data_IF_188605390097
#
_entry.id   IF_188605390097
#
_cell.length_a   1.000
_cell.length_b   1.000
_cell.length_c   1.000
_cell.angle_alpha   90.00
_cell.angle_beta   90.00
_cell.angle_gamma   90.00
#
_symmetry.space_group_name_H-M   'P 1'
#
loop_
_entity.id
_entity.type
_entity.pdbx_description
1 polymer ?
#
# COMPACT_ATOMS: atom_id res chain seq x y z
N UNK A 1 -9.69 7.70 -6.66
CA UNK A 1 -10.72 7.24 -7.03
C UNK A 1 -10.50 5.86 -6.26
N UNK A 2 -10.08 4.68 -6.61
CA UNK A 2 -9.66 3.53 -6.33
C UNK A 2 -8.93 3.36 -5.22
N UNK A 3 -7.72 4.36 -4.90
CA UNK A 3 -7.10 4.33 -4.02
C UNK A 3 -7.82 4.84 -2.83
N UNK A 4 -9.36 5.74 -2.79
CA UNK A 4 -9.60 6.52 -1.37
C UNK A 4 -10.77 5.30 -1.16
N UNK A 5 -10.98 4.12 -1.79
CA UNK A 5 -12.04 3.20 -1.50
C UNK A 5 -11.49 2.60 -0.01
N UNK A 6 -12.66 2.71 1.02
CA UNK A 6 -12.72 2.34 2.26
C UNK A 6 -14.46 1.91 2.99
N UNK A 7 -14.77 1.12 3.77
CA UNK A 7 -15.95 0.58 3.98
C UNK A 7 -17.04 1.61 4.22
N UNK A 8 -17.11 2.92 3.93
CA UNK A 8 -18.01 4.01 3.95
C UNK A 8 -18.27 4.09 2.29
N UNK A 9 -17.22 4.11 1.94
CA UNK A 9 -17.77 4.47 0.30
C UNK A 9 -17.56 3.41 -1.37
N UNK A 10 -17.48 2.29 -0.39
CA UNK A 10 -17.18 1.12 -1.90
C UNK A 10 -18.78 0.89 -2.76
N UNK A 11 -19.76 1.08 -2.05
CA UNK A 11 -21.13 0.65 -2.99
C UNK A 11 -20.83 2.01 -3.93
N UNK A 12 -21.29 3.44 -3.45
CA UNK A 12 -20.59 4.62 -4.40
C UNK A 12 -19.70 4.19 -5.59
N UNK A 13 -18.48 4.10 -5.47
CA UNK A 13 -17.13 3.58 -6.13
C UNK A 13 -17.36 2.50 -6.67
N UNK A 14 -17.69 1.48 -6.13
CA UNK A 14 -18.17 0.37 -7.25
C UNK A 14 -18.89 0.67 -8.54
N UNK A 15 -20.04 1.20 -8.02
CA UNK A 15 -21.13 1.87 -9.29
C UNK A 15 -20.22 3.08 -9.73
N UNK A 16 -19.38 3.81 -9.51
CA UNK A 16 -19.27 4.84 -10.35
C UNK A 16 -18.07 4.30 -11.57
N UNK A 17 -16.90 3.00 -10.84
CA UNK A 17 -16.41 2.55 -11.90
C UNK A 17 -17.04 1.85 -12.61
N UNK A 18 -18.04 1.26 -12.60
CA UNK A 18 -18.76 -0.06 -13.56
C UNK A 18 -19.63 1.07 -14.40
N UNK A 19 -19.65 2.22 -14.24
CA UNK A 19 -20.39 3.38 -15.27
C UNK A 19 -19.14 3.61 -16.03
N UNK A 20 -17.59 4.08 -15.55
CA UNK A 20 -16.67 4.11 -16.52
C UNK A 20 -16.50 3.20 -17.22
N UNK A 21 -16.53 2.11 -17.27
CA UNK A 21 -16.22 0.95 -17.63
C UNK A 21 -17.40 0.57 -18.62
N UNK A 22 -18.53 0.47 -18.65
CA UNK A 22 -19.38 0.41 -19.39
C UNK A 22 -19.91 2.01 -20.62
N UNK A 23 -18.80 2.52 -20.12
CA UNK A 23 -19.10 4.05 -21.37
C UNK A 23 -17.84 3.97 -22.00
N UNK A 24 -17.20 3.10 -21.92
CA UNK A 24 -15.67 2.56 -22.34
C UNK A 24 -14.41 3.65 -22.55
N UNK A 25 -14.72 4.70 -21.16
CA UNK A 25 -14.09 5.26 -20.43
C UNK A 25 -12.46 4.88 -19.88
N UNK A 26 -12.59 3.62 -19.45
CA UNK A 26 -11.53 2.71 -18.71
C UNK A 26 -11.79 1.44 -19.09
N UNK A 27 -10.94 0.58 -19.18
CA UNK A 27 -10.87 -0.43 -19.50
C UNK A 27 -10.94 -1.32 -18.46
N UNK A 28 -11.71 -2.64 -18.30
CA UNK A 28 -11.58 -3.47 -17.49
C UNK A 28 -10.49 -4.04 -16.27
N UNK A 29 -9.71 -4.22 -17.49
CA UNK A 29 -8.71 -4.85 -17.16
C UNK A 29 -7.51 -3.51 -16.38
N UNK A 30 -7.44 -2.58 -16.95
CA UNK A 30 -6.88 -1.43 -15.94
C UNK A 30 -7.05 -1.36 -14.77
N UNK A 31 -8.74 -1.57 -14.71
CA UNK A 31 -9.08 -1.17 -13.12
C UNK A 31 -9.24 -2.37 -12.22
N UNK A 32 -8.96 -3.82 -12.91
CA UNK A 32 -8.62 -5.21 -11.95
C UNK A 32 -7.41 -4.91 -11.75
N UNK A 33 -6.13 -4.49 -12.42
CA UNK A 33 -4.63 -4.03 -12.05
C UNK A 33 -4.26 -2.92 -11.24
N UNK A 34 -4.94 -1.90 -11.29
CA UNK A 34 -5.10 -1.12 -9.78
C UNK A 34 -5.48 -1.54 -8.57
N UNK A 35 -5.98 -2.41 -8.61
CA UNK A 35 -7.31 -2.82 -7.47
C UNK A 35 -5.81 -4.39 -7.20
N UNK A 36 -5.29 -5.00 -8.13
CA UNK A 36 -4.09 -5.77 -7.65
C UNK A 36 -3.27 -5.21 -7.30
N UNK A 37 -2.84 -4.00 -8.08
CA UNK A 37 -1.25 -3.04 -7.00
C UNK A 37 -1.87 -2.69 -6.24
N UNK A 38 -2.97 -2.03 -5.75
CA UNK A 38 -3.14 -1.52 -4.26
C UNK A 38 -3.58 -2.39 -3.54
N UNK A 39 -3.90 -3.63 -3.01
CA UNK A 39 -3.92 -4.19 -2.59
C UNK A 39 -2.62 -5.34 -2.56
N UNK A 40 -1.56 -4.96 -2.89
CA UNK A 40 -0.28 -5.32 -2.21
C UNK A 40 0.26 -3.95 -1.21
N UNK A 41 -0.35 -2.66 -1.54
CA UNK A 41 0.60 -1.88 -0.80
C UNK A 41 -0.72 -1.70 0.55
N UNK A 42 -2.06 -1.59 0.30
CA UNK A 42 -2.89 -1.47 1.63
C UNK A 42 -3.24 -2.55 2.17
N UNK A 43 -2.08 -3.68 2.72
CA UNK A 43 -2.03 -4.95 2.95
C UNK A 43 -3.74 -5.03 4.33
N UNK A 44 -4.07 -3.96 5.00
CA UNK A 44 -4.92 -3.71 5.88
C UNK A 44 -6.42 -3.80 5.53
N UNK A 45 -6.39 -3.67 4.46
CA UNK A 45 -7.85 -3.30 3.30
C UNK A 45 -7.59 -4.40 2.13
N UNK A 46 -7.01 -5.16 2.45
CA UNK A 46 -7.04 -6.56 1.14
C UNK A 46 -8.37 -6.77 1.36
N UNK A 47 -9.49 -7.07 2.38
CA UNK A 47 -10.63 -8.11 2.11
C UNK A 47 -11.39 -6.77 1.39
N UNK A 48 -11.62 -5.39 1.39
CA UNK A 48 -12.01 -4.21 1.04
C UNK A 48 -11.62 -4.24 -0.58
N UNK A 49 -10.59 -4.65 -1.07
CA UNK A 49 -9.76 -4.48 -2.34
C UNK A 49 -10.78 -5.97 -2.84
N UNK A 50 -10.75 -6.83 -1.91
CA UNK A 50 -11.13 -8.65 -2.47
C UNK A 50 -12.81 -7.91 -2.80
N UNK A 51 -13.44 -7.31 -2.61
CA UNK A 51 -15.03 -6.64 -2.12
C UNK A 51 -15.30 -6.14 -3.96
N UNK A 52 -14.22 -5.52 -3.86
CA UNK A 52 -14.48 -4.35 -4.91
C UNK A 52 -13.86 -5.30 -5.89
N UNK A 53 -13.10 -6.15 -6.20
CA UNK A 53 -12.80 -7.00 -7.43
C UNK A 53 -13.68 -7.41 -7.38
N UNK A 54 -14.54 -7.99 -6.67
CA UNK A 54 -15.71 -8.83 -6.69
C UNK A 54 -16.97 -8.82 -7.56
N UNK A 55 -17.52 -7.02 -7.07
CA UNK A 55 -18.36 -6.63 -7.82
C UNK A 55 -18.00 -5.89 -9.05
N UNK A 56 -16.92 -5.68 -9.28
CA UNK A 56 -16.69 -5.35 -10.64
C UNK A 56 -16.60 -6.78 -11.51
N UNK A 57 -16.14 -7.88 -11.11
CA UNK A 57 -16.29 -9.25 -11.64
C UNK A 57 -17.40 -9.78 -12.31
N UNK A 58 -18.55 -9.58 -11.07
CA UNK A 58 -19.99 -9.84 -11.46
C UNK A 58 -20.64 -8.69 -12.46
N UNK A 59 -20.58 -7.89 -12.76
CA UNK A 59 -20.96 -6.58 -12.84
C UNK A 59 -20.69 -6.80 -14.22
N UNK A 60 -19.74 -7.76 -14.92
CA UNK A 60 -19.40 -7.72 -16.17
C UNK A 60 -19.35 -9.61 -16.32
N UNK A 61 -19.55 -9.90 -15.48
CA UNK A 61 -19.09 -11.31 -15.92
C UNK A 61 -18.42 -12.53 -16.67
N UNK A 62 -16.76 -11.67 -16.12
CA UNK A 62 -15.89 -12.24 -16.34
C UNK A 62 -14.25 -12.68 -15.05
N UNK A 63 -13.78 -13.61 -15.56
CA UNK A 63 -12.93 -14.18 -14.59
C UNK A 63 -11.21 -14.05 -14.81
N UNK A 64 -10.74 -13.09 -14.05
CA UNK A 64 -9.70 -12.75 -14.47
C UNK A 64 -8.69 -12.78 -12.96
N UNK A 65 -8.11 -13.55 -12.69
CA UNK A 65 -7.06 -14.03 -11.84
C UNK A 65 -6.46 -12.67 -11.42
N UNK A 66 -6.14 -11.62 -9.99
CA UNK A 66 -5.10 -11.04 -9.79
C UNK A 66 -3.95 -11.80 -9.68
N UNK A 67 -2.88 -10.73 -9.56
CA UNK A 67 -1.65 -11.49 -9.19
C UNK A 67 -0.78 -11.41 -8.11
N UNK A 68 -1.43 -10.23 -7.08
CA UNK A 68 -1.80 -10.87 -5.34
C UNK A 68 -2.53 -12.06 -5.15
N UNK A 69 -1.54 -13.12 -5.10
CA UNK A 69 -2.49 -14.63 -4.58
C UNK A 69 -2.80 -14.50 -3.04
N UNK A 70 -3.11 -13.47 -2.07
CA UNK A 70 -3.91 -13.13 -1.35
C UNK A 70 -5.10 -12.39 -1.49
N UNK A 71 -4.97 -11.99 -2.84
CA UNK A 71 -6.42 -11.56 -3.11
C UNK A 71 -7.19 -12.31 -3.70
N UNK A 72 -6.23 -13.19 -4.77
CA UNK A 72 -6.85 -14.08 -5.55
C UNK A 72 -7.32 -15.10 -4.16
N UNK A 73 -6.52 -15.36 -3.65
CA UNK A 73 -7.40 -16.78 -2.25
C UNK A 73 -8.50 -16.25 -1.69
N UNK A 74 -8.92 -14.69 -1.71
CA UNK A 74 -10.09 -14.26 -1.33
C UNK A 74 -11.24 -14.69 -2.00
N UNK A 75 -10.82 -13.57 -3.49
CA UNK A 75 -11.37 -14.09 -4.18
C UNK A 75 -12.02 -15.56 -4.06
N UNK A 76 -11.33 -16.76 -4.22
CA UNK A 76 -11.32 -18.32 -4.01
C UNK A 76 -12.08 -18.78 -2.99
N UNK A 77 -12.30 -18.18 -2.06
CA UNK A 77 -12.93 -18.40 -1.00
C UNK A 77 -14.60 -17.65 -1.10
N UNK A 78 -14.73 -16.91 -2.23
CA UNK A 78 -16.21 -16.08 -2.23
C UNK A 78 -16.66 -16.69 -3.50
N UNK A 79 -16.16 -17.98 -3.80
CA UNK A 79 -16.60 -18.70 -5.01
C UNK A 79 -15.98 -18.49 -6.62
N UNK A 80 -15.08 -17.84 -6.81
CA UNK A 80 -14.78 -17.53 -7.86
C UNK A 80 -13.36 -18.94 -8.20
N UNK A 81 -13.36 -19.37 -9.47
CA UNK A 81 -12.27 -20.46 -9.52
C UNK A 81 -11.39 -20.03 -10.89
N UNK A 82 -9.79 -20.04 -10.56
CA UNK A 82 -9.14 -19.34 -11.09
C UNK A 82 -8.27 -20.99 -12.10
N UNK A 83 -8.29 -21.10 -13.57
CA UNK A 83 -7.56 -21.58 -14.08
C UNK A 83 -6.11 -21.67 -13.59
N UNK A 84 -5.79 -23.30 -13.04
CA UNK A 84 -4.30 -23.52 -12.44
C UNK A 84 -4.12 -22.63 -11.13
N UNK A 85 -5.00 -22.05 -10.63
CA UNK A 85 -4.78 -21.34 -9.16
C UNK A 85 -5.12 -22.41 -7.98
N UNK A 86 -4.30 -22.91 -7.06
CA UNK A 86 -4.80 -23.37 -5.68
C UNK A 86 -4.11 -22.94 -3.95
N UNK A 87 -5.66 -21.96 -3.51
CA UNK A 87 -4.93 -21.08 -2.85
C UNK A 87 -3.65 -21.82 -1.26
N UNK A 88 -2.46 -20.70 -0.98
CA UNK A 88 -1.57 -21.21 -0.59
C UNK A 88 -1.57 -20.97 0.82
N UNK A 89 -2.85 -19.58 1.01
CA UNK A 89 -2.37 -19.14 2.74
C UNK A 89 -4.03 -19.59 3.04
N UNK A 90 -4.25 -20.02 4.03
CA UNK A 90 -5.53 -19.80 4.85
C UNK A 90 -5.92 -18.50 4.64
N UNK A 91 -7.19 -18.21 4.82
CA UNK A 91 -7.98 -17.08 5.05
C UNK A 91 -7.61 -16.18 6.28
N UNK A 92 -7.69 -16.50 6.92
CA UNK A 92 -6.84 -16.31 8.76
C UNK A 92 -5.65 -15.63 8.92
N UNK A 93 -4.96 -15.96 7.95
CA UNK A 93 -3.68 -16.01 8.01
C UNK A 93 -3.53 -14.28 6.77
N UNK A 94 -4.60 -14.11 5.97
CA UNK A 94 -4.71 -13.26 5.40
C UNK A 94 -5.08 -12.23 5.77
N UNK A 95 -6.25 -12.06 6.35
CA UNK A 95 -6.81 -10.98 7.73
C UNK A 95 -5.86 -10.91 8.72
N UNK A 96 -5.49 -11.55 9.12
CA UNK A 96 -4.19 -11.19 10.34
C UNK A 96 -2.74 -10.97 9.85
N UNK A 97 -2.62 -9.64 9.37
CA UNK A 97 -0.97 -9.47 9.04
C UNK A 97 0.23 -10.01 10.04
N UNK A 98 0.05 -9.78 11.34
CA UNK A 98 0.67 -10.57 12.30
C UNK A 98 -0.55 -11.24 13.19
N UNK A 99 0.52 -12.84 13.79
CA UNK A 99 -0.51 -13.25 14.80
C UNK A 99 -1.39 -12.45 16.19
N UNK A 100 -2.39 -12.65 16.46
CA UNK A 100 -3.30 -11.83 17.29
C UNK A 100 -2.38 -12.51 18.99
N UNK A 101 -1.67 -12.77 18.63
CA UNK A 101 -0.90 -13.23 20.15
C UNK A 101 0.91 -12.52 20.07
N UNK A 102 1.21 -11.75 18.72
CA UNK A 102 2.48 -10.90 18.31
C UNK A 102 2.09 -9.22 18.96
N UNK A 103 3.37 -8.83 19.40
CA UNK A 103 3.87 -7.61 19.71
C UNK A 103 3.20 -6.59 18.22
N UNK A 104 4.01 -7.17 17.12
CA UNK A 104 3.94 -7.11 15.84
C UNK A 104 1.98 -6.43 15.53
N UNK A 105 1.44 -7.17 16.28
CA UNK A 105 -0.05 -7.23 15.62
C UNK A 105 -0.38 -5.99 16.41
N UNK A 106 -0.36 -5.65 17.68
CA UNK A 106 -0.91 -4.84 18.68
C UNK A 106 -0.34 -3.33 18.01
N UNK A 107 1.32 -3.15 17.69
CA UNK A 107 1.60 -2.10 16.87
C UNK A 107 1.32 -1.99 15.68
N UNK A 108 0.81 -2.53 14.68
CA UNK A 108 0.58 -2.50 13.88
C UNK A 108 -1.38 -1.88 13.38
N UNK A 109 -1.96 -2.26 14.66
CA UNK A 109 -3.18 -1.86 14.72
C UNK A 109 -3.45 -0.59 15.76
N UNK A 110 -1.83 -0.16 16.21
CA UNK A 110 -1.89 1.08 16.68
C UNK A 110 -2.38 0.82 18.36
N UNK A 111 -2.49 0.04 18.76
CA UNK A 111 -3.69 -0.63 20.14
C UNK A 111 -2.11 -0.43 21.53
N UNK A 112 -1.58 0.80 22.11
CA UNK A 112 -0.70 0.98 22.70
C UNK A 112 -1.09 0.40 24.49
N UNK A 113 -2.34 0.43 24.44
CA UNK A 113 -2.80 0.19 25.89
C UNK A 113 -2.93 -1.55 26.34
N UNK A 114 -3.19 -2.52 25.01
CA UNK A 114 -3.23 -3.50 24.84
C UNK A 114 -1.94 -3.90 24.79
N UNK A 115 -1.17 -3.38 24.04
CA UNK A 115 0.50 -3.97 23.78
C UNK A 115 1.38 -3.57 24.89
N UNK A 116 1.22 -2.39 25.68
CA UNK A 116 1.65 -2.38 27.11
C UNK A 116 1.02 -3.49 28.67
N UNK A 117 -0.06 -3.90 28.23
CA UNK A 117 -0.85 -4.57 28.93
C UNK A 117 -0.21 -5.87 28.91
N UNK A 118 -0.29 -6.77 27.59
CA UNK A 118 0.32 -7.83 27.30
C UNK A 118 1.67 -8.19 27.50
N UNK A 119 2.39 -7.23 26.75
CA UNK A 119 4.18 -7.00 26.49
C UNK A 119 5.00 -6.22 27.67
N UNK A 120 4.41 -5.79 28.86
CA UNK A 120 5.27 -5.16 30.01
C UNK A 120 6.82 -4.96 29.56
N UNK A 121 7.54 -6.35 29.15
CA UNK A 121 8.62 -6.38 29.34
C UNK A 121 9.25 -6.19 27.80
N UNK A 122 8.10 -5.78 26.66
CA UNK A 122 8.93 -5.74 25.56
C UNK A 122 10.39 -5.98 24.88
N UNK A 123 11.08 -6.12 23.87
CA UNK A 123 11.91 -6.08 23.78
C UNK A 123 12.34 -5.34 23.18
N UNK A 124 12.73 -3.48 22.71
CA UNK A 124 12.64 -2.94 21.82
C UNK A 124 12.83 -2.52 20.71
N UNK A 125 14.51 -3.59 20.45
CA UNK A 125 15.22 -3.00 19.30
C UNK A 125 15.78 -4.32 18.82
N UNK A 126 15.11 -5.71 19.03
CA UNK A 126 15.18 -6.71 18.75
C UNK A 126 14.22 -6.81 17.50
N UNK A 127 14.45 -8.00 16.38
CA UNK A 127 13.76 -7.86 15.21
C UNK A 127 12.51 -9.17 15.31
N UNK A 128 11.26 -8.32 15.16
CA UNK A 128 10.45 -9.80 16.01
C UNK A 128 9.97 -10.26 14.13
N UNK A 129 10.27 -12.05 14.55
CA UNK A 129 10.16 -12.64 13.22
C UNK A 129 10.85 -12.58 12.16
N UNK A 130 11.81 -12.02 12.28
CA UNK A 130 13.02 -11.74 11.36
C UNK A 130 12.83 -10.59 10.51
N UNK A 131 11.43 -9.56 11.05
CA UNK A 131 10.80 -8.71 9.84
C UNK A 131 11.03 -6.93 9.91
N UNK A 132 10.71 -6.72 11.20
CA UNK A 132 10.80 -5.87 11.59
C UNK A 132 11.24 -5.57 13.25
N UNK A 133 11.93 -4.57 13.77
CA UNK A 133 11.93 -3.70 15.08
C UNK A 133 10.73 -3.45 15.27
N UNK A 134 9.89 -3.30 16.83
CA UNK A 134 8.74 -2.91 16.95
C UNK A 134 8.66 -1.28 16.72
N UNK A 135 9.34 -0.67 16.47
CA UNK A 135 10.08 0.18 15.37
C UNK A 135 9.62 1.05 14.63
N UNK A 136 9.99 -0.17 13.66
CA UNK A 136 9.94 -0.23 11.97
C UNK A 136 8.65 -0.80 11.86
N UNK A 137 7.85 -1.70 12.71
CA UNK A 137 6.41 -1.70 12.71
C UNK A 137 5.51 -0.20 12.62
N UNK A 138 5.90 0.48 13.69
CA UNK A 138 4.64 1.63 13.80
C UNK A 138 5.30 2.52 12.89
N UNK A 139 6.40 2.84 12.38
CA UNK A 139 6.62 3.31 11.22
C UNK A 139 6.16 2.87 9.74
N UNK A 140 6.37 1.42 9.28
CA UNK A 140 5.58 0.97 8.38
C UNK A 140 3.68 0.98 8.19
N UNK A 141 3.20 1.11 9.91
CA UNK A 141 1.71 1.22 10.00
C UNK A 141 1.22 2.37 10.16
N UNK A 142 2.18 3.45 10.46
CA UNK A 142 1.88 4.36 10.74
C UNK A 142 1.04 4.77 12.48
N UNK A 143 1.25 3.99 13.09
CA UNK A 143 0.89 3.74 14.33
C UNK A 143 1.19 4.65 15.26
N UNK A 144 0.88 5.85 15.73
CA UNK A 144 1.44 6.68 16.22
C UNK A 144 1.37 6.88 17.74
N UNK A 145 0.43 6.21 18.30
CA UNK A 145 0.61 5.89 19.86
C UNK A 145 1.64 5.24 20.45
N UNK A 146 2.21 3.97 18.91
CA UNK A 146 2.97 2.52 19.83
C UNK A 146 4.44 3.72 18.99
N UNK A 147 4.55 4.48 18.08
CA UNK A 147 5.76 4.90 17.57
C UNK A 147 6.34 5.99 19.09
N UNK A 148 5.33 6.55 19.65
CA UNK A 148 5.70 7.50 20.54
C UNK A 148 6.04 7.03 21.86
N UNK A 149 5.65 5.34 22.32
CA UNK A 149 5.50 4.72 22.74
C UNK A 149 6.72 4.13 22.97
N UNK A 150 7.37 3.88 22.04
CA UNK A 150 8.38 3.05 21.44
C UNK A 150 9.85 3.93 21.58
N UNK A 151 9.32 5.33 20.75
CA UNK A 151 10.56 6.26 21.41
C UNK A 151 10.94 6.46 22.53
N UNK A 152 10.17 6.45 23.65
CA UNK A 152 10.19 7.18 24.86
C UNK A 152 10.67 6.05 25.19
N UNK A 153 10.68 4.91 25.50
CA UNK A 153 11.39 3.85 25.66
C UNK A 153 12.73 3.41 25.07
N UNK A 154 13.32 4.43 24.10
CA UNK A 154 14.48 4.41 23.82
C UNK A 154 14.70 3.73 22.33
N UNK A 155 13.96 3.25 21.79
CA UNK A 155 14.53 2.28 20.72
C UNK A 155 14.64 3.33 19.49
N UNK A 156 15.47 2.54 18.55
CA UNK A 156 16.60 3.10 18.10
C UNK A 156 15.61 3.01 16.20
N UNK A 157 16.17 4.41 15.36
CA UNK A 157 15.75 4.47 14.27
C UNK A 157 16.82 3.15 13.37
N UNK A 158 16.03 2.03 12.45
CA UNK A 158 17.17 1.08 11.53
C UNK A 158 17.42 2.16 10.22
N UNK A 159 18.23 1.25 9.81
CA UNK A 159 18.59 1.93 8.02
C UNK A 159 17.05 1.91 7.52
N UNK A 160 15.86 0.82 7.63
CA UNK A 160 15.19 1.19 6.78
C UNK A 160 13.73 1.98 7.24
N UNK A 161 13.83 2.68 8.87
CA UNK A 161 12.90 3.59 9.33
C UNK A 161 12.10 4.25 8.73
N UNK A 162 13.26 5.54 8.09
CA UNK A 162 12.85 6.92 6.91
C UNK A 162 12.07 5.80 5.85
N UNK A 163 11.91 4.74 5.16
CA UNK A 163 11.35 4.17 4.09
C UNK A 163 9.97 3.78 4.59
N UNK A 164 10.19 2.78 5.95
CA UNK A 164 8.70 2.72 6.25
C UNK A 164 7.77 3.87 6.87
N UNK A 165 8.16 4.60 7.12
CA UNK A 165 7.49 5.80 7.64
C UNK A 165 6.84 6.49 7.00
N UNK A 166 7.20 6.30 5.49
CA UNK A 166 6.80 6.89 4.29
C UNK A 166 5.61 6.41 3.64
N UNK A 167 5.59 4.54 3.70
CA UNK A 167 5.10 3.91 3.34
C UNK A 167 3.63 3.94 4.60
N UNK A 168 3.97 3.80 6.05
CA UNK A 168 2.85 4.56 7.13
C UNK A 168 2.04 5.35 6.80
N UNK A 169 2.58 6.55 5.65
CA UNK A 169 1.59 7.67 5.72
C UNK A 169 1.17 8.42 6.60
N UNK A 170 1.64 8.41 7.90
CA UNK A 170 1.57 9.21 8.89
C UNK A 170 2.42 10.57 8.71
N UNK A 171 1.66 11.09 8.72
CA UNK A 171 2.55 12.59 8.94
C UNK A 171 3.59 13.11 10.06
N UNK A 172 2.84 12.91 11.57
CA UNK A 172 3.52 13.27 12.67
C UNK A 172 4.88 12.15 12.69
N UNK A 173 4.83 10.76 12.28
CA UNK A 173 5.85 10.31 12.63
C UNK A 173 6.90 10.53 11.45
N UNK A 174 6.68 10.89 10.22
CA UNK A 174 7.45 12.09 9.88
C UNK A 174 7.74 12.77 9.94
N UNK A 175 7.49 14.03 10.38
CA UNK A 175 7.72 15.47 10.98
C UNK A 175 9.25 14.99 12.10
N UNK A 176 8.83 13.87 13.31
CA UNK A 176 9.32 13.84 14.40
C UNK A 176 10.43 12.90 13.84
N UNK A 177 10.80 11.59 12.90
CA UNK A 177 12.12 11.42 12.48
C UNK A 177 12.76 12.98 11.62
N UNK A 178 11.95 13.79 10.96
CA UNK A 178 13.30 14.68 9.81
C UNK A 178 13.97 15.45 11.95
N UNK A 179 12.96 16.11 12.51
CA UNK A 179 13.36 16.97 14.03
C UNK A 179 14.65 15.82 14.43
N UNK A 180 14.05 14.49 14.81
CA UNK A 180 15.24 13.80 15.36
C UNK A 180 16.34 13.47 14.20
N UNK A 181 16.46 13.89 12.99
CA UNK A 181 17.51 14.18 12.50
C UNK A 181 17.74 12.85 11.18
N UNK A 182 16.92 12.10 11.18
CA UNK A 182 17.00 10.73 9.95
C UNK A 182 16.86 11.88 8.91
N UNK A 183 17.89 10.81 7.43
CA UNK A 183 17.74 11.53 6.21
C UNK A 183 16.81 10.80 5.71
N UNK A 184 16.22 11.40 4.65
CA UNK A 184 14.80 10.83 3.54
C UNK A 184 15.62 11.05 2.48
N UNK A 185 17.15 10.94 2.03
CA UNK A 185 17.29 10.93 0.84
C UNK A 185 17.02 9.68 -0.07
N UNK A 186 16.72 10.80 -1.60
CA UNK A 186 16.53 9.46 -2.98
C UNK A 186 14.67 8.42 -2.85
N UNK A 187 14.18 9.04 -1.88
CA UNK A 187 12.98 8.10 -1.30
C UNK A 187 11.71 9.19 -1.93
N UNK A 188 11.09 10.16 -2.77
CA UNK A 188 10.02 11.09 -3.05
C UNK A 188 9.30 9.91 -4.52
N UNK A 189 9.81 8.63 -5.43
CA UNK A 189 9.35 8.07 -5.25
C UNK A 189 8.75 6.73 -4.47
N UNK A 190 8.89 6.23 -3.49
CA UNK A 190 8.20 5.86 -2.84
C UNK A 190 7.36 6.61 -2.28
N UNK A 191 7.73 8.00 -1.88
CA UNK A 191 6.01 8.86 -1.42
C UNK A 191 5.17 8.60 -2.34
N UNK A 192 5.29 8.67 -3.78
CA UNK A 192 4.27 8.86 -4.85
C UNK A 192 3.83 7.34 -4.89
N UNK A 193 4.32 6.35 -4.89
CA UNK A 193 4.02 4.93 -5.12
C UNK A 193 2.98 4.98 -3.97
N UNK A 194 2.79 5.19 -2.58
CA UNK A 194 1.97 5.44 -1.35
C UNK A 194 1.22 6.69 -1.45
N UNK A 195 0.86 7.10 -2.38
CA UNK A 195 0.34 8.33 -2.62
C UNK A 195 0.12 9.12 -0.90
N UNK A 196 1.49 9.11 -0.83
CA UNK A 196 1.87 10.65 0.37
C UNK A 196 2.36 11.55 0.22
N UNK A 197 1.06 12.34 -0.49
CA UNK A 197 2.03 13.46 -1.66
C UNK A 197 1.77 14.30 -0.88
N UNK A 198 1.72 14.79 0.16
CA UNK A 198 2.08 15.90 1.10
C UNK A 198 3.80 15.09 1.59
N UNK A 199 3.81 14.27 1.43
CA UNK A 199 5.52 14.07 2.14
C UNK A 199 6.10 14.23 1.01
N UNK A 200 5.72 14.00 -0.69
CA UNK A 200 6.09 14.10 -1.65
C UNK A 200 6.70 15.39 -2.00
N UNK A 201 5.64 16.21 -1.76
CA UNK A 201 5.77 17.54 -2.02
C UNK A 201 7.04 18.38 -0.87
N UNK A 202 7.10 17.57 0.36
CA UNK A 202 7.84 17.90 1.42
C UNK A 202 9.36 17.84 0.71
N UNK A 203 9.32 16.84 0.65
CA UNK A 203 10.71 16.43 -0.28
C UNK A 203 11.01 16.64 -1.43
N UNK A 204 10.10 16.96 -1.99
CA UNK A 204 10.49 18.17 -3.63
C UNK A 204 10.99 19.57 -3.03
N UNK A 205 10.35 20.07 -2.25
CA UNK A 205 10.42 21.38 -2.22
C UNK A 205 11.51 21.44 -0.93
N UNK A 206 11.62 20.98 0.04
CA UNK A 206 12.66 21.57 1.26
C UNK A 206 14.24 20.47 0.59
N UNK A 207 14.14 19.50 0.17
CA UNK A 207 15.29 18.49 -0.39
C UNK A 207 15.14 18.22 -1.75
N UNK A 208 14.64 19.05 -2.15
CA UNK A 208 14.70 19.26 -3.78
C UNK A 208 15.07 17.80 -4.50
N UNK A 209 14.11 17.15 -4.19
CA UNK A 209 14.35 15.31 -4.90
C UNK A 209 12.97 15.85 -6.19
N UNK A 210 13.35 14.76 -6.74
CA UNK A 210 12.62 14.41 -8.13
C UNK A 210 12.37 13.40 -8.20
N UNK A 211 10.81 13.06 -8.66
CA UNK A 211 10.74 12.06 -9.69
C UNK A 211 11.18 11.25 -10.61
N UNK A 212 11.96 10.20 -11.20
CA UNK A 212 12.32 9.75 -12.20
C UNK A 212 11.62 8.94 -12.79
N UNK A 213 10.92 7.78 -12.18
CA UNK A 213 10.49 7.01 -12.54
C UNK A 213 9.22 6.76 -13.26
N UNK A 214 8.94 6.99 -14.46
CA UNK A 214 7.46 6.72 -15.37
C UNK A 214 6.97 5.20 -15.22
N UNK A 215 7.47 4.66 -14.99
CA UNK A 215 7.12 3.08 -15.12
C UNK A 215 6.95 2.77 -13.67
N UNK A 216 7.13 3.02 -12.35
CA UNK A 216 6.51 2.81 -11.29
C UNK A 216 5.44 4.20 -11.61
N UNK A 217 5.46 5.12 -11.76
CA UNK A 217 4.31 6.32 -12.07
C UNK A 217 3.42 5.58 -12.60
N UNK A 218 3.22 4.90 -13.60
CA UNK A 218 2.43 4.07 -14.33
C UNK A 218 1.73 2.89 -13.55
N UNK A 219 2.73 2.17 -13.09
CA UNK A 219 2.45 0.95 -12.46
C UNK A 219 1.27 1.02 -10.81
N UNK A 220 1.59 2.53 -10.40
CA UNK A 220 0.89 2.67 -9.59
C UNK A 220 -0.27 3.62 -9.44
N UNK A 221 -0.66 4.02 -11.03
CA UNK A 221 -1.39 4.57 -11.52
C UNK A 221 -1.45 6.35 -11.17
N UNK A 222 -0.41 6.83 -10.54
CA UNK A 222 0.19 8.02 -10.39
C UNK A 222 0.35 9.15 -11.75
N UNK A 223 -0.76 9.20 -12.63
CA UNK A 223 -1.01 9.52 -13.92
C UNK A 223 -0.09 10.80 -13.97
N UNK A 224 -0.75 11.39 -13.54
CA UNK A 224 -0.42 13.26 -13.05
C UNK A 224 1.17 13.56 -13.35
N UNK A 225 1.90 12.71 -12.44
CA UNK A 225 3.50 12.39 -12.06
C UNK A 225 3.87 11.84 -13.56
N UNK A 226 3.28 10.93 -14.28
CA UNK A 226 3.76 10.19 -15.22
C UNK A 226 3.78 11.06 -16.58
N UNK A 227 2.66 12.48 -16.96
CA UNK A 227 2.31 12.63 -17.31
C UNK A 227 3.14 14.22 -17.76
N UNK A 228 3.74 14.55 -16.43
CA UNK A 228 4.97 15.64 -15.98
C UNK A 228 6.12 14.83 -16.29
N UNK A 229 6.36 13.71 -16.35
CA UNK A 229 7.50 13.08 -16.35
C UNK A 229 8.17 13.22 -17.96
N UNK A 230 6.64 12.73 -18.88
CA UNK A 230 6.60 12.83 -20.28
C UNK A 230 6.66 14.24 -20.67
N UNK A 231 6.48 15.03 -20.32
CA UNK A 231 6.43 16.24 -20.44
C UNK A 231 7.69 17.01 -20.46
N UNK A 232 8.61 16.14 -19.80
CA UNK A 232 9.75 16.56 -19.30
C UNK A 232 10.88 15.95 -20.02
N UNK A 233 10.67 14.86 -21.23
CA UNK A 233 11.72 14.13 -21.99
C UNK A 233 11.78 12.42 -21.55
N UNK A 234 11.32 12.45 -20.50
CA UNK A 234 11.53 11.16 -19.85
C UNK A 234 11.21 10.05 -21.18
N UNK A 235 12.11 8.76 -21.15
CA UNK A 235 11.99 7.83 -22.26
C UNK A 235 11.31 7.00 -22.06
N UNK A 236 9.65 6.89 -22.86
CA UNK A 236 8.96 5.93 -22.97
C UNK A 236 9.20 4.72 -23.37
N UNK A 237 10.68 4.29 -23.68
CA UNK A 237 11.13 3.40 -24.40
C UNK A 237 11.87 2.52 -22.77
N UNK A 238 11.99 2.98 -21.92
CA UNK A 238 12.36 2.31 -20.97
C UNK A 238 11.44 0.89 -20.75
N UNK A 239 11.69 0.10 -20.97
CA UNK A 239 11.58 -1.40 -21.45
C UNK A 239 10.29 -2.36 -20.17
N UNK A 240 10.02 -1.17 -19.44
CA UNK A 240 8.94 -1.96 -18.17
C UNK A 240 7.57 -1.40 -18.33
N UNK A 241 7.37 -0.06 -19.32
CA UNK A 241 6.05 0.36 -19.62
C UNK A 241 5.54 -0.71 -20.34
N UNK A 242 5.54 -1.35 -21.30
CA UNK A 242 4.53 -2.24 -22.68
C UNK A 242 3.71 -2.91 -21.82
N UNK A 243 3.52 -3.63 -20.82
CA UNK A 243 2.70 -4.27 -20.08
C UNK A 243 1.00 -2.86 -19.63
N UNK A 244 1.61 -2.06 -19.46
CA UNK A 244 0.52 -1.04 -18.53
C UNK A 244 0.38 -0.11 -20.44
N UNK A 245 1.10 0.20 -21.12
CA UNK A 245 0.56 1.35 -22.41
C UNK A 245 -0.30 0.27 -23.36
N UNK A 246 -0.63 -1.55 -23.51
CA UNK A 246 -1.21 -2.16 -24.13
C UNK A 246 -2.54 -2.38 -22.92
N UNK A 247 -2.80 -1.69 -21.98
CA UNK A 247 -3.87 -1.56 -20.99
C UNK A 247 -4.52 -0.49 -21.25
N UNK A 248 -3.98 0.57 -22.05
CA UNK A 248 -4.52 1.99 -23.00
C UNK A 248 -4.99 2.08 -23.93
N UNK A 249 -4.76 1.24 -24.72
CA UNK A 249 -4.45 0.90 -26.63
C UNK A 249 -5.54 -0.22 -26.96
N UNK A 250 -6.62 -0.78 -25.86
CA UNK A 250 -7.59 -1.33 -26.36
C UNK A 250 -8.91 -1.22 -25.89
#
# INVERSE_FOLDING_TARGET
MIWEVNSNNILEFSSQIIVLIKTGKISIKMILYLIDSFSKIRNKDIVLFADLYHKILDAFSCVIKPENDKLATLLFHKGFTFNNFTPYYEVDNILNIFSDDSPLHFIAWDKVDELKSKFPNLEIDETINFRFTPLDCACNFGSELCFNYLKNKGAQYSKDSAKLAIKGRNKNIFMQMIEDGQSFDNIINTALDYRNYEVAEYLKTKLGQKPDSLAESLHFGNYDIASYLISNGADINNIYILFLSISIII
#
